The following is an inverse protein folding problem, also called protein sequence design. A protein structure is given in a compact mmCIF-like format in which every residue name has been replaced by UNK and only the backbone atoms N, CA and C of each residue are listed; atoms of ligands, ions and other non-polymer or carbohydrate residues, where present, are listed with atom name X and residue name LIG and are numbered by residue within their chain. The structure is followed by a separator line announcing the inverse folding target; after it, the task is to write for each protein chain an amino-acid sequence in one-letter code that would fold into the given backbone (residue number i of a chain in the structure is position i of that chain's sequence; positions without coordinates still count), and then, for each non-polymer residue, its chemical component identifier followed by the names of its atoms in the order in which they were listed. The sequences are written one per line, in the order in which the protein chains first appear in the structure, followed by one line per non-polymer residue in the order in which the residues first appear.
data_IF_503377861793
#
_entry.id   IF_503377861793
#
_cell.length_a   1.000
_cell.length_b   1.000
_cell.length_c   1.000
_cell.angle_alpha   90.00
_cell.angle_beta   90.00
_cell.angle_gamma   90.00
#
_symmetry.space_group_name_H-M   'P 1'
#
loop_
_entity.id
_entity.type
_entity.pdbx_description
1 polymer ?
#
# COMPACT_ATOMS: atom_id res chain seq x y z
N UNK A 1 -9.07 -17.21 19.58
CA UNK A 1 -8.99 -18.52 19.21
C UNK A 1 -8.31 -19.26 19.71
N UNK A 2 -8.18 -19.95 21.06
CA UNK A 2 -7.64 -20.86 21.40
C UNK A 2 -6.39 -21.85 20.95
N UNK A 3 -5.43 -22.04 20.82
CA UNK A 3 -4.56 -23.32 20.27
C UNK A 3 -3.72 -24.02 21.44
N UNK A 4 -3.89 -25.43 21.10
CA UNK A 4 -3.00 -25.76 22.38
C UNK A 4 -1.48 -25.61 22.32
N UNK A 5 -0.92 -26.32 23.66
CA UNK A 5 0.60 -25.49 23.30
C UNK A 5 1.15 -26.49 22.49
N UNK A 6 1.17 -27.43 22.22
CA UNK A 6 2.14 -28.23 21.38
C UNK A 6 1.86 -27.64 19.44
N UNK A 7 0.02 -27.38 19.58
CA UNK A 7 -0.14 -26.96 17.95
C UNK A 7 -0.26 -25.79 17.51
N UNK A 8 1.01 -24.67 18.30
CA UNK A 8 1.10 -23.21 17.57
C UNK A 8 2.73 -23.32 16.85
N UNK A 9 2.28 -23.12 15.79
CA UNK A 9 3.86 -23.56 14.55
C UNK A 9 3.88 -21.26 14.63
N UNK A 10 5.12 -21.01 14.32
CA UNK A 10 5.16 -19.97 14.29
C UNK A 10 4.79 -18.88 13.10
N UNK A 11 3.24 -18.62 12.81
CA UNK A 11 3.48 -17.89 11.91
C UNK A 11 2.08 -17.10 12.26
N UNK A 12 1.36 -16.91 12.81
CA UNK A 12 0.26 -15.78 13.59
C UNK A 12 0.83 -14.45 13.45
N UNK A 13 1.98 -14.27 13.35
CA UNK A 13 1.95 -12.78 12.50
C UNK A 13 2.60 -12.28 11.53
N UNK A 14 1.93 -13.53 10.52
CA UNK A 14 2.33 -12.92 9.11
C UNK A 14 0.72 -12.33 9.00
N UNK A 15 -0.01 -12.43 9.71
CA UNK A 15 -1.24 -11.76 9.21
C UNK A 15 -1.03 -10.24 8.72
N UNK A 16 -2.30 -9.95 7.48
CA UNK A 16 -2.25 -7.94 7.49
C UNK A 16 -2.61 -7.52 8.87
N UNK A 17 -2.20 -6.77 8.67
CA UNK A 17 -2.65 -5.82 9.85
C UNK A 17 -3.14 -4.89 9.13
N UNK A 18 -4.17 -4.43 9.93
CA UNK A 18 -5.57 -2.69 9.96
C UNK A 18 -5.21 -1.65 9.77
N UNK A 19 -4.03 -1.48 10.50
CA UNK A 19 -3.35 0.13 10.27
C UNK A 19 -1.61 -0.52 9.91
N UNK A 20 -1.16 0.85 9.48
CA UNK A 20 0.61 0.53 9.16
C UNK A 20 1.37 1.16 10.49
N UNK A 21 2.39 0.43 10.13
CA UNK A 21 3.27 0.89 11.26
C UNK A 21 3.66 2.11 12.01
N UNK A 22 4.04 2.73 12.73
CA UNK A 22 3.88 3.87 12.56
C UNK A 22 5.45 4.24 11.94
N UNK A 23 6.53 4.02 11.90
CA UNK A 23 7.33 4.27 11.28
C UNK A 23 6.38 4.74 9.26
N UNK A 24 6.28 3.83 8.68
CA UNK A 24 5.07 3.52 7.89
C UNK A 24 4.37 4.47 7.73
N UNK A 25 3.35 5.24 8.91
CA UNK A 25 2.78 6.23 8.71
C UNK A 25 2.77 7.42 8.65
N UNK A 26 4.60 8.09 9.35
CA UNK A 26 4.87 8.96 9.61
C UNK A 26 5.32 9.34 8.11
N UNK A 27 5.88 8.10 7.28
CA UNK A 27 6.42 8.25 5.87
C UNK A 27 4.98 8.48 5.23
N UNK A 28 4.34 7.50 5.35
CA UNK A 28 2.63 8.11 4.54
C UNK A 28 1.98 9.67 4.57
N UNK A 29 2.32 10.31 6.06
CA UNK A 29 1.66 11.01 6.36
C UNK A 29 2.30 12.63 6.05
N UNK A 30 3.89 12.54 5.79
CA UNK A 30 5.07 13.17 5.04
C UNK A 30 4.47 13.33 3.44
N UNK A 31 4.60 12.24 2.76
CA UNK A 31 3.98 11.94 1.41
C UNK A 31 2.65 12.66 1.70
N UNK A 32 1.74 12.77 2.31
CA UNK A 32 0.11 13.24 2.35
C UNK A 32 0.23 14.84 2.83
N UNK A 33 1.53 15.75 2.93
CA UNK A 33 1.58 16.75 3.20
C UNK A 33 1.42 17.21 4.62
N UNK A 34 0.36 15.80 5.43
CA UNK A 34 -0.16 16.23 6.68
C UNK A 34 0.48 15.98 7.96
N UNK A 35 2.49 15.61 7.97
CA UNK A 35 3.01 15.43 8.77
C UNK A 35 4.07 16.31 8.29
N UNK A 36 4.94 17.34 9.62
CA UNK A 36 5.93 18.42 9.32
C UNK A 36 6.73 17.49 10.38
N UNK A 37 8.19 17.81 10.29
CA UNK A 37 9.26 18.03 11.37
C UNK A 37 8.83 19.13 12.60
N UNK A 38 8.79 18.00 13.40
CA UNK A 38 8.61 18.95 14.68
C UNK A 38 6.91 18.43 15.08
N UNK A 39 6.30 18.20 14.54
CA UNK A 39 5.45 17.15 14.31
C UNK A 39 5.41 16.23 16.12
N UNK A 40 4.50 16.21 16.95
CA UNK A 40 4.50 15.08 18.21
C UNK A 40 4.33 13.58 17.06
N UNK A 41 5.12 12.47 17.83
CA UNK A 41 4.91 11.25 16.88
C UNK A 41 3.82 10.30 17.39
N UNK A 42 3.13 11.01 18.54
CA UNK A 42 2.11 10.74 19.21
C UNK A 42 0.69 10.93 18.48
N UNK A 43 -0.49 9.61 18.84
CA UNK A 43 -1.83 10.39 17.96
C UNK A 43 -1.81 10.45 16.72
N UNK A 44 -1.13 9.85 15.80
CA UNK A 44 -0.70 10.30 14.40
C UNK A 44 -2.39 9.44 13.74
N UNK A 45 -3.04 10.16 12.85
CA UNK A 45 -4.04 9.62 11.82
C UNK A 45 -3.87 8.42 11.51
N UNK A 46 -5.01 7.75 11.74
CA UNK A 46 -5.17 6.52 11.06
C UNK A 46 -4.89 5.87 9.87
N UNK A 47 -4.05 5.59 9.67
CA UNK A 47 -3.67 5.14 8.14
C UNK A 47 -3.63 3.56 7.75
N UNK A 48 -4.68 3.42 7.01
CA UNK A 48 -4.87 1.75 7.04
C UNK A 48 -3.84 1.37 5.68
N UNK A 49 -3.87 0.06 6.38
CA UNK A 49 -3.16 -0.79 5.15
C UNK A 49 -3.97 -1.44 4.68
N UNK A 50 -3.84 -1.29 2.82
CA UNK A 50 -4.78 -1.99 2.01
C UNK A 50 -4.44 -2.75 1.38
N UNK A 51 -5.03 -4.01 0.93
CA UNK A 51 -4.01 -4.80 -0.13
C UNK A 51 -4.77 -4.60 -1.31
N UNK A 52 -3.09 -4.24 -2.35
CA UNK A 52 -3.46 -3.86 -3.45
C UNK A 52 -4.42 -4.82 -4.13
N UNK A 53 -5.39 -4.80 -5.03
CA UNK A 53 -6.87 -5.74 -5.86
C UNK A 53 -5.33 -6.15 -7.50
N UNK A 54 -4.79 -6.72 -6.92
CA UNK A 54 -3.53 -7.78 -8.02
C UNK A 54 -5.04 -8.26 -8.91
N UNK A 55 -5.43 -7.59 -10.11
CA UNK A 55 -6.22 -8.03 -11.37
C UNK A 55 -7.32 -7.12 -11.82
N UNK A 56 -6.78 -6.34 -13.00
CA UNK A 56 -7.31 -6.42 -14.12
C UNK A 56 -6.26 -5.85 -15.20
N UNK A 57 -6.35 -7.59 -15.75
CA UNK A 57 -5.18 -7.33 -16.89
C UNK A 57 -5.76 -6.47 -18.14
N UNK A 58 -5.08 -5.69 -18.59
CA UNK A 58 -5.36 -4.55 -19.67
C UNK A 58 -4.74 -5.90 -21.10
N UNK A 59 -5.34 -6.47 -20.89
CA UNK A 59 -5.23 -7.36 -22.35
C UNK A 59 -6.11 -6.80 -23.36
N UNK A 60 -5.10 -5.58 -24.08
CA UNK A 60 -5.27 -5.10 -25.32
C UNK A 60 -4.47 -3.87 -25.74
N UNK A 61 -3.13 -5.13 -25.72
CA UNK A 61 -2.81 -4.29 -27.20
C UNK A 61 -2.04 -2.75 -26.98
N UNK A 62 -0.68 -2.34 -26.87
CA UNK A 62 0.11 -2.85 -28.06
C UNK A 62 -0.46 -2.72 -29.40
N UNK A 63 -0.82 -1.63 -29.89
CA UNK A 63 -1.30 -1.13 -30.86
C UNK A 63 -2.00 -0.07 -31.27
N UNK A 64 -0.80 1.36 -30.75
CA UNK A 64 -1.14 2.48 -30.78
C UNK A 64 0.19 3.74 -30.41
N UNK A 65 1.35 2.81 -30.92
CA UNK A 65 2.47 3.60 -31.07
C UNK A 65 2.30 3.15 -32.94
N UNK A 66 1.68 4.20 -33.68
CA UNK A 66 2.45 4.86 -35.40
C UNK A 66 1.07 6.06 -35.69
N UNK A 67 0.14 6.04 -35.04
CA UNK A 67 -0.54 7.26 -35.85
C UNK A 67 -0.65 8.60 -35.65
N UNK A 68 0.11 9.06 -35.00
CA UNK A 68 0.44 10.58 -34.79
C UNK A 68 1.53 11.42 -35.10
N UNK A 69 2.77 10.63 -36.07
CA UNK A 69 3.51 10.87 -36.81
C UNK A 69 3.20 11.02 -37.92
N UNK A 70 2.28 11.02 -38.77
CA UNK A 70 1.81 11.22 -40.13
C UNK A 70 0.92 11.93 -39.92
N UNK A 71 1.07 12.90 -39.55
CA UNK A 71 0.38 14.59 -39.89
C UNK A 71 1.65 15.34 -40.28
N UNK A 72 2.02 15.18 -41.72
CA UNK A 72 2.57 15.93 -42.15
C UNK A 72 1.21 17.25 -43.05
N UNK A 73 1.21 18.07 -42.68
CA UNK A 73 0.21 19.52 -43.68
C UNK A 73 0.95 20.26 -42.79
#
# INVERSE_FOLDING_TARGET
MSLSRSLKTGGSLMQHRSVLTRAERIEKLREDGRFQDGDGPLGLPKVVSRKAAAGKKTKKKTDEEETAATEES
#
